data_IF_095591765522
#
_entry.id   IF_095591765522
#
_cell.length_a   1.000
_cell.length_b   1.000
_cell.length_c   1.000
_cell.angle_alpha   90.00
_cell.angle_beta   90.00
_cell.angle_gamma   90.00
#
_symmetry.space_group_name_H-M   'P 1'
#
loop_
_entity.id
_entity.type
_entity.pdbx_description
1 polymer ?
#
# COMPACT_ATOMS: atom_id res chain seq x y z
N UNK A 1 39.01 31.27 -31.63
CA UNK A 1 38.24 30.56 -30.36
C UNK A 1 39.11 29.85 -29.65
N UNK A 2 39.37 29.76 -28.59
CA UNK A 2 40.08 28.93 -28.25
C UNK A 2 38.99 27.75 -27.65
N UNK A 3 39.43 26.37 -28.56
CA UNK A 3 38.53 25.08 -28.33
C UNK A 3 38.22 25.04 -26.99
N UNK A 4 36.98 25.35 -26.44
CA UNK A 4 37.15 24.36 -24.35
C UNK A 4 36.61 23.01 -24.38
N UNK A 5 37.50 22.23 -23.57
CA UNK A 5 37.82 20.69 -23.71
C UNK A 5 36.08 20.49 -23.60
N UNK A 6 35.74 19.45 -23.41
CA UNK A 6 34.76 18.44 -22.93
C UNK A 6 34.69 18.16 -21.52
N UNK A 7 36.14 17.98 -21.50
CA UNK A 7 36.17 17.50 -19.82
C UNK A 7 35.51 18.93 -18.82
N UNK A 8 35.26 20.33 -19.43
CA UNK A 8 35.17 21.51 -18.86
C UNK A 8 33.47 20.99 -18.40
N UNK A 9 32.95 20.95 -19.85
CA UNK A 9 31.57 20.50 -20.03
C UNK A 9 30.58 19.48 -18.45
N UNK A 10 31.14 18.30 -18.28
CA UNK A 10 31.01 17.62 -17.67
C UNK A 10 31.17 17.50 -16.57
N UNK A 11 31.99 18.82 -15.56
CA UNK A 11 31.55 19.35 -14.88
C UNK A 11 31.04 20.83 -14.25
N UNK A 12 30.24 21.23 -15.27
CA UNK A 12 29.15 22.12 -14.69
C UNK A 12 27.97 22.09 -14.70
N UNK A 13 27.81 22.68 -12.86
CA UNK A 13 26.61 22.82 -12.31
C UNK A 13 25.49 22.97 -13.18
N UNK A 14 24.24 22.86 -12.82
CA UNK A 14 23.13 22.86 -13.82
C UNK A 14 22.95 24.27 -14.22
N UNK A 15 22.45 25.63 -13.18
CA UNK A 15 23.11 26.56 -13.18
C UNK A 15 24.19 27.50 -14.48
N UNK A 16 25.49 26.99 -14.02
CA UNK A 16 26.00 27.38 -14.74
C UNK A 16 26.04 26.68 -16.26
N UNK A 17 25.42 25.23 -16.19
CA UNK A 17 25.09 24.97 -17.63
C UNK A 17 24.31 25.72 -18.50
N UNK A 18 22.77 26.10 -17.90
CA UNK A 18 21.93 26.95 -18.24
C UNK A 18 22.72 28.71 -19.00
N UNK A 19 23.27 28.80 -17.81
CA UNK A 19 24.21 30.59 -18.22
C UNK A 19 24.89 30.06 -19.48
N UNK A 20 25.70 29.27 -19.64
CA UNK A 20 26.63 28.95 -20.71
C UNK A 20 26.32 28.59 -22.04
N UNK A 21 24.16 27.71 -21.91
CA UNK A 21 24.07 27.62 -22.92
C UNK A 21 23.08 28.82 -23.77
N UNK A 22 22.71 29.95 -22.57
CA UNK A 22 22.29 31.31 -23.52
C UNK A 22 23.48 32.09 -23.97
N UNK A 23 24.50 32.02 -23.16
CA UNK A 23 25.57 32.60 -23.81
C UNK A 23 26.23 32.14 -25.14
N UNK A 24 26.31 30.80 -25.41
CA UNK A 24 26.91 30.39 -26.82
C UNK A 24 25.31 30.90 -27.78
N UNK A 25 24.23 30.64 -27.22
CA UNK A 25 22.81 31.33 -27.95
C UNK A 25 23.24 32.43 -28.28
N UNK A 26 23.12 33.38 -27.68
CA UNK A 26 23.95 35.41 -28.10
C UNK A 26 24.87 35.04 -28.81
N UNK A 27 25.89 34.60 -28.83
CA UNK A 27 26.99 34.40 -30.03
C UNK A 27 26.70 33.85 -31.00
N UNK A 28 25.57 32.76 -30.95
CA UNK A 28 25.40 32.21 -32.53
C UNK A 28 26.30 30.76 -32.56
N UNK A 29 27.21 30.57 -31.30
CA UNK A 29 27.81 29.10 -31.95
C UNK A 29 26.79 28.39 -31.36
N UNK A 30 26.35 27.60 -32.42
CA UNK A 30 25.49 26.35 -32.18
C UNK A 30 26.21 25.02 -32.23
N UNK A 31 27.99 25.11 -32.15
CA UNK A 31 28.21 23.84 -31.75
C UNK A 31 28.87 24.06 -30.42
N UNK A 32 28.56 24.74 -29.56
CA UNK A 32 28.94 24.92 -28.20
C UNK A 32 27.35 24.74 -27.58
N UNK A 33 26.32 25.29 -28.27
CA UNK A 33 24.80 25.18 -28.35
C UNK A 33 24.84 23.20 -27.45
N UNK A 34 25.16 22.33 -29.14
CA UNK A 34 25.20 20.94 -28.77
C UNK A 34 25.98 20.20 -28.22
N UNK A 35 27.35 20.25 -27.44
CA UNK A 35 28.22 20.34 -26.59
C UNK A 35 27.29 20.52 -25.36
N UNK A 36 26.65 21.78 -25.36
CA UNK A 36 26.38 21.29 -24.06
C UNK A 36 25.36 20.36 -23.43
N UNK A 37 24.30 20.39 -24.61
CA UNK A 37 23.10 19.26 -24.67
C UNK A 37 24.05 18.34 -24.38
N UNK A 38 24.56 17.72 -25.16
CA UNK A 38 25.19 16.59 -25.39
C UNK A 38 25.71 15.92 -24.55
N UNK A 39 26.73 16.70 -23.58
CA UNK A 39 27.18 16.40 -22.57
C UNK A 39 26.74 16.40 -21.07
N UNK A 40 25.14 17.03 -21.33
CA UNK A 40 24.29 17.24 -19.68
C UNK A 40 24.05 15.64 -19.34
N UNK A 41 24.52 15.51 -17.88
CA UNK A 41 24.55 14.56 -17.31
C UNK A 41 23.10 13.80 -17.13
N UNK A 42 22.85 12.99 -17.80
CA UNK A 42 21.55 11.93 -18.00
C UNK A 42 21.80 11.35 -17.02
N UNK A 43 20.42 11.21 -16.17
CA UNK A 43 20.05 10.53 -15.22
C UNK A 43 18.78 9.15 -14.91
N UNK A 44 18.93 8.68 -15.02
CA UNK A 44 17.90 7.42 -15.07
C UNK A 44 17.19 7.00 -13.88
N UNK A 45 16.09 7.15 -14.02
CA UNK A 45 14.75 6.99 -12.88
C UNK A 45 14.52 5.71 -12.49
N UNK A 46 14.74 5.33 -11.64
CA UNK A 46 13.47 4.00 -11.28
C UNK A 46 12.76 4.24 -10.14
N UNK A 47 11.50 3.95 -10.79
CA UNK A 47 10.47 3.71 -9.90
C UNK A 47 10.00 2.64 -9.45
N UNK A 48 9.55 2.60 -8.26
CA UNK A 48 8.78 1.11 -8.05
C UNK A 48 7.39 0.96 -8.79
N UNK A 49 7.55 0.26 -8.87
CA UNK A 49 6.52 -0.67 -9.69
C UNK A 49 5.00 0.09 -9.28
N UNK A 50 4.17 0.73 -9.18
CA UNK A 50 3.07 1.34 -9.29
C UNK A 50 1.98 -0.07 -8.83
N UNK A 51 1.75 -0.84 -9.79
CA UNK A 51 1.42 -2.33 -9.23
C UNK A 51 1.52 -2.75 -7.88
N UNK A 52 3.01 -3.12 -7.22
CA UNK A 52 3.16 -3.30 -6.37
C UNK A 52 2.67 -2.35 -5.04
N UNK A 53 3.13 -1.13 -5.53
CA UNK A 53 2.90 -0.08 -4.18
C UNK A 53 1.20 0.24 -3.56
N UNK A 54 0.25 0.04 -4.99
CA UNK A 54 -1.28 -0.24 -5.11
C UNK A 54 -1.63 -0.75 -4.01
N UNK A 55 -1.11 -2.72 -4.73
CA UNK A 55 -1.54 -3.82 -4.18
C UNK A 55 -1.22 -3.48 -2.12
N UNK A 56 -0.20 -3.21 -2.07
CA UNK A 56 0.12 -3.17 -0.64
C UNK A 56 -0.32 -2.41 0.18
N UNK A 57 -0.60 -0.91 -0.15
CA UNK A 57 -1.47 0.12 -0.16
C UNK A 57 -2.81 -0.57 0.68
N UNK A 58 -3.52 -1.13 -0.70
CA UNK A 58 -4.61 -1.73 -0.61
C UNK A 58 -4.54 -2.99 0.44
N UNK A 59 -3.99 -3.62 0.51
CA UNK A 59 -3.79 -5.08 1.30
C UNK A 59 -4.00 -4.18 3.09
N UNK A 60 -3.17 -2.84 3.19
CA UNK A 60 -3.08 -2.71 4.61
C UNK A 60 -4.46 -1.85 4.69
N UNK A 61 -5.03 -1.10 3.61
CA UNK A 61 -6.34 -0.81 3.89
C UNK A 61 -7.06 -1.94 4.27
N UNK A 62 -6.97 -2.85 3.84
CA UNK A 62 -8.45 -3.97 3.99
C UNK A 62 -8.19 -4.58 5.19
N UNK A 63 -7.02 -4.95 5.97
CA UNK A 63 -6.53 -5.31 7.45
C UNK A 63 -6.96 -4.02 8.15
N UNK A 64 -7.14 -2.86 7.98
CA UNK A 64 -8.01 -1.72 8.78
C UNK A 64 -9.24 -1.82 8.78
N UNK A 65 -10.02 -2.27 7.68
CA UNK A 65 -11.16 -2.60 7.55
C UNK A 65 -11.88 -3.65 7.97
N UNK A 66 -10.86 -4.91 7.66
CA UNK A 66 -11.35 -6.68 8.82
C UNK A 66 -11.13 -5.84 10.00
N UNK A 67 -9.86 -5.23 10.96
CA UNK A 67 -10.27 -4.69 12.07
C UNK A 67 -11.18 -4.04 12.89
N UNK A 68 -11.65 -2.97 12.10
CA UNK A 68 -12.81 -2.23 12.31
C UNK A 68 -14.46 -3.31 12.45
N UNK A 69 -14.10 -3.91 11.44
CA UNK A 69 -15.16 -4.71 11.10
C UNK A 69 -15.55 -5.86 11.86
N UNK A 70 -14.40 -6.74 12.71
CA UNK A 70 -13.98 -7.22 14.06
C UNK A 70 -14.60 -6.52 15.05
N UNK A 71 -13.88 -5.34 15.80
CA UNK A 71 -15.04 -4.51 16.70
C UNK A 71 -16.23 -4.12 16.64
N UNK A 72 -16.70 -3.68 15.67
CA UNK A 72 -17.98 -3.58 15.08
C UNK A 72 -18.96 -4.66 15.57
N UNK A 73 -18.35 -5.58 15.11
CA UNK A 73 -18.90 -7.58 15.41
C UNK A 73 -19.19 -7.47 16.98
N UNK A 74 -17.83 -7.39 17.60
CA UNK A 74 -17.72 -7.58 19.45
C UNK A 74 -18.07 -6.96 20.01
N UNK A 75 -18.19 -5.46 19.68
CA UNK A 75 -19.56 -4.42 20.40
C UNK A 75 -20.58 -4.81 20.01
N UNK A 76 -20.89 -5.49 18.86
CA UNK A 76 -22.77 -5.46 18.69
C UNK A 76 -23.22 -6.58 19.31
N UNK A 77 -22.40 -7.55 19.42
CA UNK A 77 -22.44 -8.78 20.54
C UNK A 77 -22.96 -8.23 21.77
N UNK A 78 -21.75 -7.47 22.19
CA UNK A 78 -22.17 -7.16 23.71
C UNK A 78 -23.26 -5.75 24.22
N UNK A 79 -23.24 -5.27 23.04
CA UNK A 79 -24.85 -4.29 22.59
C UNK A 79 -26.18 -5.25 22.96
N UNK A 80 -26.13 -6.26 22.26
CA UNK A 80 -26.99 -7.31 21.97
C UNK A 80 -27.50 -7.68 23.23
N UNK A 81 -26.23 -8.37 23.79
CA UNK A 81 -26.69 -9.06 24.87
C UNK A 81 -27.12 -8.20 25.94
N UNK A 82 -27.37 -6.89 25.88
CA UNK A 82 -28.32 -6.24 26.66
C UNK A 82 -29.67 -6.00 26.62
N UNK A 83 -29.63 -5.50 24.94
CA UNK A 83 -30.93 -5.15 24.56
C UNK A 83 -31.51 -6.17 23.68
N UNK A 84 -31.06 -7.20 23.14
CA UNK A 84 -31.91 -8.18 22.62
C UNK A 84 -30.97 -9.64 22.03
N UNK A 85 -30.85 -10.68 23.45
CA UNK A 85 -29.94 -11.52 23.43
C UNK A 85 -30.38 -12.70 22.27
N UNK A 86 -31.04 -12.34 22.20
CA UNK A 86 -31.58 -13.48 20.39
C UNK A 86 -30.29 -12.93 19.53
N UNK A 87 -30.12 -12.12 19.06
CA UNK A 87 -29.36 -11.34 17.92
C UNK A 87 -27.95 -11.46 18.31
N UNK A 88 -27.51 -11.76 19.70
CA UNK A 88 -26.41 -11.71 20.28
C UNK A 88 -24.95 -12.74 19.35
N UNK A 89 -25.71 -14.17 18.98
CA UNK A 89 -24.74 -15.23 18.18
C UNK A 89 -24.16 -14.33 16.84
N UNK A 90 -25.49 -13.98 16.13
CA UNK A 90 -25.71 -13.11 14.81
C UNK A 90 -24.22 -12.37 14.87
N UNK A 91 -24.01 -11.70 15.69
CA UNK A 91 -22.94 -11.19 15.76
C UNK A 91 -21.83 -11.58 15.87
N UNK A 92 -21.37 -12.97 16.89
CA UNK A 92 -20.26 -14.03 16.96
C UNK A 92 -20.10 -14.68 15.78
N UNK A 93 -21.22 -14.47 14.92
CA UNK A 93 -20.95 -15.32 13.93
C UNK A 93 -20.63 -15.03 12.40
N UNK A 94 -21.04 -13.41 12.51
CA UNK A 94 -20.46 -12.74 11.86
C UNK A 94 -18.81 -12.32 11.70
N UNK A 95 -18.30 -12.44 13.20
CA UNK A 95 -17.25 -12.23 13.61
C UNK A 95 -16.02 -13.29 13.26
N UNK A 96 -16.79 -14.42 13.09
CA UNK A 96 -16.29 -15.76 13.14
C UNK A 96 -15.72 -15.78 11.85
N UNK A 97 -17.00 -15.34 10.38
CA UNK A 97 -17.17 -15.14 9.16
C UNK A 97 -15.85 -14.54 8.89
N UNK A 98 -15.79 -12.76 9.28
CA UNK A 98 -14.73 -12.14 9.05
C UNK A 98 -13.62 -12.15 9.05
N UNK A 99 -13.25 -13.14 10.41
CA UNK A 99 -11.52 -13.40 11.22
C UNK A 99 -11.57 -14.79 9.87
N UNK A 100 -12.40 -15.52 9.36
CA UNK A 100 -11.55 -16.27 8.62
C UNK A 100 -11.43 -15.78 7.09
N UNK A 101 -12.80 -15.33 6.56
CA UNK A 101 -12.38 -14.68 5.50
C UNK A 101 -11.07 -13.73 4.58
N UNK A 102 -10.88 -13.13 6.15
CA UNK A 102 -9.03 -12.19 6.42
C UNK A 102 -8.30 -13.46 6.03
N UNK A 103 -8.41 -14.62 7.35
CA UNK A 103 -7.05 -15.61 6.73
C UNK A 103 -7.04 -16.53 5.41
N UNK A 104 -8.45 -16.46 5.28
CA UNK A 104 -8.47 -16.91 3.63
C UNK A 104 -7.80 -15.89 2.68
N UNK A 105 -8.27 -14.88 2.89
CA UNK A 105 -6.96 -13.89 1.88
C UNK A 105 -5.30 -14.03 1.98
N UNK A 106 -5.38 -14.13 3.19
CA UNK A 106 -3.87 -13.97 3.77
C UNK A 106 -3.14 -15.23 2.97
N UNK A 107 -3.59 -16.21 2.75
CA UNK A 107 -2.99 -17.72 2.43
C UNK A 107 -3.68 -17.45 1.13
N UNK A 108 -4.04 -17.28 0.34
CA UNK A 108 -4.47 -16.73 -1.39
C UNK A 108 -3.22 -15.74 -1.29
N UNK A 109 -2.94 -14.70 -0.88
CA UNK A 109 -1.41 -14.51 -1.19
C UNK A 109 -0.18 -14.65 -1.03
N UNK A 110 -0.32 -15.94 -0.11
CA UNK A 110 0.93 -16.08 0.66
C UNK A 110 1.39 -15.42 1.83
N UNK A 111 0.55 -14.62 1.92
CA UNK A 111 1.12 -13.83 3.57
C UNK A 111 1.23 -14.70 4.59
N UNK A 112 2.30 -14.66 5.59
CA UNK A 112 2.09 -15.34 6.99
C UNK A 112 1.00 -14.46 7.56
N UNK A 113 -0.12 -15.14 8.31
CA UNK A 113 -0.53 -14.66 9.31
C UNK A 113 -0.08 -13.63 10.30
N UNK A 114 1.24 -14.17 10.87
CA UNK A 114 2.07 -13.68 12.31
C UNK A 114 2.82 -12.51 11.54
N UNK A 115 3.31 -12.65 10.30
CA UNK A 115 4.00 -11.40 9.89
C UNK A 115 3.01 -10.44 9.62
N UNK A 116 1.99 -10.53 9.33
CA UNK A 116 0.65 -9.61 9.03
C UNK A 116 0.21 -8.99 10.23
N UNK A 117 -0.32 -9.81 11.24
CA UNK A 117 0.12 -9.09 12.47
C UNK A 117 0.93 -8.66 13.19
N UNK A 118 1.93 -8.50 13.50
CA UNK A 118 3.21 -7.95 13.52
C UNK A 118 3.41 -6.37 12.62
N UNK A 119 2.75 -6.17 11.87
CA UNK A 119 2.82 -5.03 11.05
C UNK A 119 1.43 -4.14 10.72
N UNK A 120 0.58 -5.04 11.09
CA UNK A 120 -0.79 -5.09 10.34
C UNK A 120 -1.70 -3.75 11.86
N UNK A 121 -2.79 -3.36 11.72
CA UNK A 121 -3.15 -3.05 12.61
C UNK A 121 -3.25 -3.75 14.17
N UNK A 122 -3.06 -3.26 15.47
CA UNK A 122 -2.78 -4.39 16.35
C UNK A 122 -4.37 -4.71 16.76
N UNK A 123 -4.44 -5.69 17.28
CA UNK A 123 -5.40 -6.46 17.49
C UNK A 123 -6.04 -5.89 18.93
N UNK A 124 -7.71 -5.69 18.29
CA UNK A 124 -8.25 -5.48 19.93
C UNK A 124 -7.88 -6.44 20.95
N UNK A 125 -7.39 -5.90 22.15
CA UNK A 125 -7.44 -6.98 23.46
C UNK A 125 -8.80 -7.27 24.02
N UNK A 126 -9.79 -6.35 23.49
CA UNK A 126 -11.22 -7.10 23.47
C UNK A 126 -11.59 -8.74 22.94
N UNK A 127 -11.14 -8.89 22.20
CA UNK A 127 -11.38 -10.12 21.42
C UNK A 127 -11.18 -11.27 22.11
N UNK A 128 -10.30 -11.28 23.32
CA UNK A 128 -9.74 -12.29 23.79
C UNK A 128 -10.92 -12.87 25.38
N UNK A 129 -11.83 -11.74 25.41
CA UNK A 129 -13.13 -11.95 26.24
C UNK A 129 -14.41 -12.84 25.31
N UNK A 130 -14.08 -12.56 23.80
CA UNK A 130 -15.41 -13.45 22.94
C UNK A 130 -14.81 -14.40 22.72
N UNK A 131 -13.91 -14.66 22.38
CA UNK A 131 -12.74 -15.89 21.83
C UNK A 131 -13.59 -17.33 22.10
N UNK A 132 -13.46 -17.27 23.29
CA UNK A 132 -14.27 -18.49 24.04
C UNK A 132 -15.50 -18.60 23.41
N UNK A 133 -16.25 -17.63 23.24
CA UNK A 133 -17.70 -17.65 22.53
C UNK A 133 -17.83 -17.58 21.17
N UNK A 134 -16.72 -17.42 20.38
CA UNK A 134 -16.88 -17.59 18.49
C UNK A 134 -17.40 -18.97 18.73
N UNK A 135 -18.00 -19.09 17.39
CA UNK A 135 -18.68 -20.01 16.80
C UNK A 135 -18.24 -20.51 15.61
N UNK A 136 -17.64 -21.74 15.43
CA UNK A 136 -17.62 -22.15 13.72
C UNK A 136 -17.79 -20.97 12.92
N UNK A 137 -16.75 -20.55 11.90
CA UNK A 137 -17.55 -19.94 10.65
C UNK A 137 -18.33 -20.74 10.09
N UNK A 138 -19.22 -19.97 9.42
CA UNK A 138 -20.20 -20.58 7.99
C UNK A 138 -18.94 -20.86 6.87
N UNK A 139 -18.70 -21.54 6.50
CA UNK A 139 -17.59 -21.54 5.10
C UNK A 139 -17.97 -21.17 4.52
N UNK A 140 -19.34 -21.06 3.65
CA UNK A 140 -20.19 -20.34 2.52
C UNK A 140 -19.67 -19.32 2.92
N UNK A 141 -20.51 -18.67 3.70
CA UNK A 141 -20.53 -17.17 3.76
C UNK A 141 -19.33 -16.26 3.76
N UNK A 142 -18.49 -16.78 4.78
CA UNK A 142 -16.79 -16.54 4.92
C UNK A 142 -16.29 -16.61 3.40
N UNK A 143 -16.49 -17.60 2.31
CA UNK A 143 -16.01 -17.76 1.24
C UNK A 143 -16.13 -16.54 0.22
N UNK A 144 -17.66 -16.35 0.15
CA UNK A 144 -18.34 -15.45 -0.20
C UNK A 144 -18.07 -13.58 0.19
N UNK A 145 -17.67 -13.77 1.42
CA UNK A 145 -16.70 -12.66 1.73
C UNK A 145 -15.50 -12.15 1.36
N UNK A 146 -14.97 -13.15 1.27
CA UNK A 146 -13.33 -12.94 1.31
C UNK A 146 -13.28 -13.20 -0.80
N UNK A 147 -14.11 -13.96 -1.40
CA UNK A 147 -14.48 -13.47 -2.65
C UNK A 147 -14.95 -11.84 -3.08
N UNK A 148 -15.15 -11.18 -2.68
CA UNK A 148 -15.88 -9.50 -2.10
C UNK A 148 -14.74 -8.35 -2.01
N UNK A 149 -13.91 -9.20 -0.99
CA UNK A 149 -12.54 -8.66 -0.41
C UNK A 149 -11.37 -8.65 -1.37
N UNK A 150 -11.26 -9.70 -1.99
CA UNK A 150 -10.46 -10.12 -3.37
C UNK A 150 -10.61 -9.00 -4.57
N UNK A 151 -11.77 -8.91 -4.50
CA UNK A 151 -11.72 -7.70 -5.86
C UNK A 151 -11.52 -6.51 -5.73
N UNK A 152 -10.72 -5.84 -4.06
CA UNK A 152 -10.37 -5.05 -4.37
C UNK A 152 -8.38 -5.00 -4.74
N UNK A 153 -8.61 -6.68 -4.38
CA UNK A 153 -6.87 -6.60 -4.32
C UNK A 153 -6.16 -7.06 -5.82
N UNK A 154 -7.32 -7.39 -6.75
CA UNK A 154 -7.42 -7.92 -8.44
C UNK A 154 -6.47 -6.41 -9.26
#
# INVERSE_FOLDING_TARGET
MKKISQKVYATLTPTQRVAAYVEALARGDEDEVQRLRSSCPRVEYRRIDPRFTIRLDTLFALAMATEADLKESALGFFVAMRLDPTKARDYLQQFANTRHAWQTILSTFGVDAKAMQSVGPPSSPFFEFIDPLIPKPDEEASRKLSSEMLRFLD
#
